data_IF_548906025412
#
_entry.id   IF_548906025412
#
_cell.length_a   1.000
_cell.length_b   1.000
_cell.length_c   1.000
_cell.angle_alpha   90.00
_cell.angle_beta   90.00
_cell.angle_gamma   90.00
#
_symmetry.space_group_name_H-M   'P 1'
#
loop_
_entity.id
_entity.type
_entity.pdbx_description
1 polymer ?
#
# COMPACT_ATOMS: atom_id res chain seq x y z
N UNK A 1 -14.63 -7.41 14.94
CA UNK A 1 -15.50 -6.69 14.28
C UNK A 1 -15.47 -5.78 13.40
N UNK A 2 -16.59 -4.78 12.11
CA UNK A 2 -16.00 -3.84 11.53
C UNK A 2 -15.47 -3.02 12.56
N UNK A 3 -14.26 -2.28 12.21
CA UNK A 3 -13.91 -0.85 13.29
C UNK A 3 -12.39 -1.59 14.15
N UNK A 4 -12.65 -2.72 14.20
CA UNK A 4 -11.64 -3.15 15.31
C UNK A 4 -9.87 -2.67 14.46
N UNK A 5 -9.71 -3.59 13.31
CA UNK A 5 -8.74 -2.98 12.76
C UNK A 5 -8.44 -1.68 12.75
N UNK A 6 -9.61 -0.89 12.16
CA UNK A 6 -9.10 0.67 11.84
C UNK A 6 -8.32 1.24 13.68
N UNK A 7 -8.83 0.97 14.60
CA UNK A 7 -8.22 0.86 15.69
C UNK A 7 -7.13 0.42 16.07
N UNK A 8 -6.86 -0.50 15.28
CA UNK A 8 -5.10 -1.15 16.12
C UNK A 8 -4.35 -0.25 14.58
N UNK A 9 -4.18 -0.16 13.65
CA UNK A 9 -4.00 1.07 12.71
C UNK A 9 -3.96 2.43 13.09
N UNK A 10 -4.93 2.85 13.92
CA UNK A 10 -4.76 4.20 14.45
C UNK A 10 -3.76 3.51 15.82
N UNK A 11 -4.22 3.26 16.52
CA UNK A 11 -3.12 3.04 17.31
C UNK A 11 -1.57 2.77 17.46
N UNK A 12 -1.18 2.24 15.84
CA UNK A 12 0.04 2.07 15.87
C UNK A 12 0.57 3.38 14.69
N UNK A 13 -0.41 4.63 14.83
CA UNK A 13 -0.05 5.94 14.49
C UNK A 13 -0.54 5.87 12.66
N UNK A 14 -1.19 4.94 12.20
CA UNK A 14 -0.88 4.38 10.63
C UNK A 14 -2.65 5.29 10.35
N UNK A 15 -2.70 5.30 8.82
CA UNK A 15 -4.37 5.82 8.54
C UNK A 15 -4.49 5.41 7.19
N UNK A 16 -5.51 4.22 6.65
CA UNK A 16 -5.49 3.36 5.51
C UNK A 16 -5.51 4.90 4.30
N UNK A 17 -4.78 4.82 3.49
CA UNK A 17 -4.42 5.85 2.57
C UNK A 17 -5.78 6.29 1.21
N UNK A 18 -6.39 7.48 0.59
CA UNK A 18 -7.32 7.11 -0.39
C UNK A 18 -7.29 6.15 -1.37
N UNK A 19 -8.00 5.65 -1.79
CA UNK A 19 -8.04 4.43 -2.75
C UNK A 19 -7.65 4.99 -4.42
N UNK A 20 -6.66 4.99 -5.01
CA UNK A 20 -5.83 5.70 -6.26
C UNK A 20 -7.21 5.20 -7.64
N UNK A 21 -7.09 5.52 -8.28
CA UNK A 21 -7.31 5.38 -9.75
C UNK A 21 -6.78 4.20 -10.51
N UNK A 22 -6.79 3.16 -11.00
CA UNK A 22 -6.26 2.03 -11.66
C UNK A 22 -5.34 3.23 -13.05
N UNK A 23 -4.01 2.29 -12.89
CA UNK A 23 -2.80 3.04 -14.11
C UNK A 23 -3.13 2.54 -15.37
N UNK A 24 -4.04 1.35 -15.68
CA UNK A 24 -4.27 0.87 -17.06
C UNK A 24 -5.34 0.33 -16.98
N UNK A 25 -5.35 -0.75 -17.93
CA UNK A 25 -7.09 -1.48 -18.42
C UNK A 25 -6.97 -2.71 -17.45
N UNK A 26 -7.19 -2.34 -16.07
CA UNK A 26 -7.49 -3.45 -14.80
C UNK A 26 -8.02 -2.92 -13.95
N UNK A 27 -8.49 -3.38 -12.50
CA UNK A 27 -9.40 -3.00 -11.53
C UNK A 27 -8.26 -3.26 -10.36
N UNK A 28 -9.10 -2.54 -9.35
CA UNK A 28 -8.42 -2.44 -7.76
C UNK A 28 -7.98 -3.50 -7.29
N UNK A 29 -9.17 -4.84 -7.71
CA UNK A 29 -9.45 -6.13 -6.96
C UNK A 29 -10.32 -6.84 -7.99
N UNK A 30 -10.18 -8.33 -7.86
CA UNK A 30 -11.05 -9.29 -7.72
C UNK A 30 -11.54 -10.06 -7.07
N UNK A 31 -12.77 -10.30 -7.23
CA UNK A 31 -13.14 -11.75 -6.52
C UNK A 31 -13.50 -13.41 -6.81
N UNK A 32 -13.15 -14.27 -6.66
CA UNK A 32 -12.91 -15.06 -6.93
C UNK A 32 -13.65 -16.15 -5.83
N UNK A 33 -14.33 -16.66 -5.97
CA UNK A 33 -15.30 -17.59 -4.68
C UNK A 33 -14.59 -16.40 -3.46
N UNK A 34 -13.95 -17.47 -2.75
CA UNK A 34 -13.89 -16.76 -1.13
C UNK A 34 -12.61 -15.82 -1.34
N UNK A 35 -11.68 -16.05 -2.47
CA UNK A 35 -10.55 -15.88 -2.70
C UNK A 35 -10.44 -13.93 -2.96
N UNK A 36 -9.93 -12.97 -2.39
CA UNK A 36 -10.07 -11.43 -2.64
C UNK A 36 -8.81 -11.23 -3.44
N UNK A 37 -8.57 -10.88 -4.64
CA UNK A 37 -7.11 -10.78 -5.61
C UNK A 37 -7.07 -9.11 -5.60
N UNK A 38 -6.03 -8.45 -4.84
CA UNK A 38 -5.61 -7.06 -5.17
C UNK A 38 -3.97 -6.81 -6.10
N UNK A 39 -4.51 -5.98 -7.06
CA UNK A 39 -3.87 -5.49 -7.67
C UNK A 39 -2.62 -4.81 -7.14
N UNK A 40 -1.50 -4.44 -7.98
CA UNK A 40 -0.49 -4.10 -7.36
C UNK A 40 -0.75 -2.82 -6.51
N UNK A 41 0.15 -2.75 -5.39
CA UNK A 41 0.13 -1.42 -4.38
C UNK A 41 1.54 -0.60 -4.75
N UNK A 42 1.51 0.53 -4.76
CA UNK A 42 2.73 1.56 -4.80
C UNK A 42 2.76 2.73 -3.45
N UNK A 43 4.28 2.26 -3.28
CA UNK A 43 4.47 3.18 -2.01
C UNK A 43 4.06 4.91 -2.16
N UNK A 44 2.49 5.13 -1.97
CA UNK A 44 2.32 6.62 -2.14
C UNK A 44 1.93 7.42 -0.80
N UNK A 45 2.74 8.27 -0.96
CA UNK A 45 2.43 8.92 0.20
C UNK A 45 2.12 10.62 -0.47
N UNK A 46 0.92 11.33 0.29
CA UNK A 46 0.24 12.49 -0.67
C UNK A 46 -0.07 12.27 -2.08
N UNK A 47 -0.43 11.27 -2.66
CA UNK A 47 -0.66 10.94 -4.25
C UNK A 47 0.79 10.83 -4.88
N UNK A 48 1.97 10.83 -4.51
CA UNK A 48 3.28 10.49 -4.37
C UNK A 48 3.97 9.93 -4.27
N UNK A 49 4.76 9.06 -5.38
CA UNK A 49 5.45 7.86 -4.91
C UNK A 49 7.09 8.25 -4.14
N UNK A 50 7.32 7.11 -3.32
CA UNK A 50 8.22 7.49 -2.51
C UNK A 50 8.81 6.59 -2.78
N UNK A 51 10.61 6.48 -2.36
CA UNK A 51 11.83 5.59 -2.53
C UNK A 51 11.62 5.30 -3.70
N UNK A 52 12.25 6.02 -5.14
CA UNK A 52 12.22 5.53 -6.16
C UNK A 52 13.26 5.26 -6.31
N UNK A 53 13.95 3.68 -6.72
CA UNK A 53 14.66 3.05 -7.73
C UNK A 53 15.08 1.60 -6.48
N UNK A 54 16.42 0.98 -6.99
CA UNK A 54 16.75 0.14 -6.50
C UNK A 54 17.14 -0.04 -5.48
N UNK A 55 16.43 -1.18 -4.23
CA UNK A 55 17.50 -1.52 -3.07
C UNK A 55 18.34 -1.35 -3.04
N UNK A 56 19.69 -0.81 -2.47
CA UNK A 56 20.87 -1.37 -2.09
C UNK A 56 21.52 -0.78 -3.00
N UNK A 57 20.66 0.68 -4.12
CA UNK A 57 21.60 1.40 -5.04
C UNK A 57 21.30 2.73 -4.94
N UNK A 58 19.78 2.99 -5.00
CA UNK A 58 18.97 4.41 -5.37
C UNK A 58 18.36 4.80 -3.93
N UNK A 59 17.96 3.54 -3.44
CA UNK A 59 17.13 3.07 -2.10
C UNK A 59 18.08 2.39 -1.33
N UNK A 60 17.77 2.59 0.23
CA UNK A 60 18.34 1.94 1.71
C UNK A 60 17.22 0.80 1.57
N UNK A 61 17.92 -0.33 2.82
CA UNK A 61 16.79 -0.95 3.11
C UNK A 61 15.79 -0.51 3.99
N UNK A 62 16.68 0.46 5.00
CA UNK A 62 15.19 1.23 5.69
C UNK A 62 14.43 1.78 4.76
N UNK A 63 14.66 2.72 4.16
CA UNK A 63 13.60 3.14 3.30
C UNK A 63 12.99 2.17 1.81
N UNK A 64 13.59 1.13 1.67
CA UNK A 64 12.79 -0.26 1.38
C UNK A 64 11.50 -1.06 2.20
N UNK A 65 11.99 -1.15 3.22
CA UNK A 65 10.67 -0.97 4.39
C UNK A 65 9.65 -0.04 4.43
N UNK A 66 10.31 1.05 4.94
CA UNK A 66 9.14 2.37 4.74
C UNK A 66 8.47 2.33 3.39
N UNK A 67 8.79 1.99 2.24
CA UNK A 67 8.17 1.70 0.82
C UNK A 67 7.38 0.27 1.03
N UNK A 68 7.73 -0.87 1.66
CA UNK A 68 7.22 -1.95 1.51
C UNK A 68 5.79 -1.66 2.56
N UNK A 69 5.97 -1.09 3.56
CA UNK A 69 4.82 -0.70 4.57
C UNK A 69 3.39 0.64 3.88
N UNK A 70 4.17 1.44 3.53
CA UNK A 70 3.47 2.25 2.81
C UNK A 70 2.53 1.55 1.28
N UNK A 71 3.28 0.55 0.53
CA UNK A 71 2.06 0.14 -0.16
C UNK A 71 1.25 -1.34 0.33
N UNK A 72 1.31 -1.57 1.51
CA UNK A 72 0.75 -2.36 2.59
C UNK A 72 -0.69 -1.73 3.11
N UNK A 73 -0.53 -0.26 3.27
CA UNK A 73 -1.52 0.24 3.64
C UNK A 73 -2.67 0.63 2.61
#
# INVERSE_FOLDING_TARGET
MAGEVERILESLGYRLPEVGKPLGSYVQSVRSGNLLYVSGKFPKENGKLKHIGKVGREVTVEQGIEAARLAAL
#
